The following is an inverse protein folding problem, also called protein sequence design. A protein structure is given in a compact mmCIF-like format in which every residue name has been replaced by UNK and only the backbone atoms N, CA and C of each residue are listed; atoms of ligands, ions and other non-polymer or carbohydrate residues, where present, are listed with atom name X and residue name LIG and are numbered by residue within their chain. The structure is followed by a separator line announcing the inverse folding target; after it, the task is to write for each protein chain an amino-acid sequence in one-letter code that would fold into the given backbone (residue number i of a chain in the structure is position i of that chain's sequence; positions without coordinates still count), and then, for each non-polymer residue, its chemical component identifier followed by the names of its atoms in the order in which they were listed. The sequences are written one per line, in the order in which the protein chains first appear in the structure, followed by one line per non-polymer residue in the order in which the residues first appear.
data_IF_043483000629
#
_entry.id   IF_043483000629
#
_cell.length_a   1.000
_cell.length_b   1.000
_cell.length_c   1.000
_cell.angle_alpha   90.00
_cell.angle_beta   90.00
_cell.angle_gamma   90.00
#
_symmetry.space_group_name_H-M   'P 1'
#
loop_
_entity.id
_entity.type
_entity.pdbx_description
1 polymer ?
#
# COMPACT_ATOMS: atom_id res chain seq x y z
N UNK A 1 -15.40 -21.37 7.95
CA UNK A 1 -14.70 -22.00 6.40
C UNK A 1 -15.12 -21.22 5.33
N UNK A 2 -14.12 -20.93 4.38
CA UNK A 2 -14.23 -20.59 3.19
C UNK A 2 -13.59 -21.72 2.18
N UNK A 3 -13.80 -22.08 1.09
CA UNK A 3 -13.08 -23.00 -0.02
C UNK A 3 -11.85 -22.10 -0.87
N UNK A 4 -11.13 -22.81 -1.50
CA UNK A 4 -10.61 -22.25 -2.38
C UNK A 4 -10.99 -22.93 -3.36
N UNK A 5 -10.93 -22.13 -4.87
CA UNK A 5 -11.40 -22.96 -5.86
C UNK A 5 -10.43 -23.01 -6.58
N UNK A 6 -10.44 -23.99 -8.26
CA UNK A 6 -9.66 -24.45 -8.72
C UNK A 6 -8.77 -23.12 -9.19
N UNK A 7 -9.51 -21.81 -9.28
CA UNK A 7 -8.79 -20.66 -9.69
C UNK A 7 -8.25 -20.06 -8.43
N UNK A 8 -7.90 -20.24 -7.60
CA UNK A 8 -7.63 -19.69 -5.92
C UNK A 8 -8.33 -18.82 -5.70
N UNK A 9 -9.66 -18.77 -6.12
CA UNK A 9 -10.96 -17.32 -5.42
C UNK A 9 -10.78 -18.13 -3.95
N UNK A 10 -11.15 -17.02 -3.17
CA UNK A 10 -12.21 -17.57 -1.78
C UNK A 10 -13.41 -17.02 -1.92
N UNK A 11 -14.37 -17.63 -1.70
CA UNK A 11 -15.51 -16.76 -1.27
C UNK A 11 -15.90 -16.04 -0.01
N UNK A 12 -16.53 -15.04 0.32
CA UNK A 12 -16.54 -14.29 1.26
C UNK A 12 -18.12 -14.59 1.88
N UNK A 13 -18.54 -14.90 2.69
CA UNK A 13 -19.76 -15.45 3.13
C UNK A 13 -20.49 -13.98 3.55
N UNK A 14 -21.69 -14.02 3.23
CA UNK A 14 -22.44 -12.81 3.14
C UNK A 14 -22.49 -11.58 4.60
N UNK A 15 -22.38 -12.51 5.50
CA UNK A 15 -22.04 -12.16 7.01
C UNK A 15 -20.51 -11.06 7.17
N UNK A 16 -19.57 -11.31 6.89
CA UNK A 16 -18.46 -10.64 6.91
C UNK A 16 -18.88 -9.36 5.56
N UNK A 17 -19.23 -9.78 4.07
CA UNK A 17 -19.65 -9.00 3.57
C UNK A 17 -20.32 -7.81 3.96
N UNK A 18 -21.26 -7.93 4.66
CA UNK A 18 -22.21 -6.96 5.30
C UNK A 18 -21.32 -6.28 6.32
N UNK A 19 -20.60 -6.72 7.13
CA UNK A 19 -19.86 -6.33 8.36
C UNK A 19 -18.68 -5.37 7.96
N UNK A 20 -18.30 -5.85 7.02
CA UNK A 20 -16.80 -5.05 6.17
C UNK A 20 -17.43 -3.86 5.50
N UNK A 21 -18.71 -4.08 4.53
CA UNK A 21 -19.00 -3.30 3.19
C UNK A 21 -18.39 -3.81 2.74
N UNK A 22 -18.27 -4.81 2.40
CA UNK A 22 -17.72 -5.62 0.68
C UNK A 22 -19.17 -5.24 0.04
N UNK A 23 -18.92 -4.44 -1.49
CA UNK A 23 -19.84 -4.46 -2.29
C UNK A 23 -19.54 -5.31 -3.64
N UNK A 24 -20.04 -6.00 -4.78
CA UNK A 24 -19.22 -6.01 -5.69
C UNK A 24 -18.83 -4.95 -6.60
N UNK A 25 -17.31 -5.48 -6.60
CA UNK A 25 -16.48 -3.98 -7.12
C UNK A 25 -15.04 -3.83 -6.43
N UNK A 26 -15.45 -3.90 -5.07
CA UNK A 26 -14.40 -3.28 -3.45
C UNK A 26 -13.01 -4.11 -4.22
N UNK A 27 -12.06 -3.18 -3.87
CA UNK A 27 -10.98 -3.24 -3.86
C UNK A 27 -10.27 -3.74 -2.16
N UNK A 28 -9.30 -5.03 -2.52
CA UNK A 28 -8.99 -5.46 -0.96
C UNK A 28 -7.52 -5.61 -1.66
N UNK A 29 -6.36 -4.79 -0.78
CA UNK A 29 -5.29 -4.83 -0.20
C UNK A 29 -4.87 -6.29 0.32
N UNK A 30 -4.20 -7.17 -0.17
CA UNK A 30 -3.85 -8.66 0.02
C UNK A 30 -2.13 -8.09 0.62
N UNK A 31 -2.71 -8.59 1.84
CA UNK A 31 -1.27 -8.26 2.83
C UNK A 31 -0.50 -9.51 3.39
N UNK A 32 0.49 -10.19 3.21
CA UNK A 32 1.16 -11.11 3.48
C UNK A 32 1.65 -10.82 5.13
N UNK A 33 1.07 -11.91 6.09
CA UNK A 33 1.75 -11.95 7.37
C UNK A 33 2.29 -13.49 7.78
N UNK A 34 3.67 -13.37 9.02
CA UNK A 34 3.56 -14.85 9.35
C UNK A 34 2.62 -15.34 9.59
N UNK A 35 1.26 -15.10 9.64
CA UNK A 35 -0.01 -16.08 10.54
C UNK A 35 -0.83 -16.65 9.11
N UNK A 36 -0.70 -15.91 8.01
CA UNK A 36 -1.84 -15.74 6.80
C UNK A 36 -1.77 -14.32 6.21
N UNK A 37 -2.85 -14.45 5.44
CA UNK A 37 -3.16 -13.23 4.95
C UNK A 37 -4.24 -11.96 5.48
N UNK A 38 -3.56 -11.28 5.43
CA UNK A 38 -4.47 -9.89 6.05
C UNK A 38 -5.29 -9.40 4.60
N UNK A 39 -6.47 -8.85 4.46
CA UNK A 39 -7.31 -8.25 3.61
C UNK A 39 -7.39 -7.01 3.97
N UNK A 40 -7.27 -6.14 3.48
CA UNK A 40 -7.89 -4.15 3.79
C UNK A 40 -8.26 -4.04 2.91
N UNK A 41 -9.54 -3.40 3.40
CA UNK A 41 -10.19 -2.10 2.15
C UNK A 41 -8.86 -1.12 1.97
N UNK A 42 -8.63 -1.03 0.68
CA UNK A 42 -8.67 -0.14 -0.26
C UNK A 42 -9.27 1.38 -0.47
N UNK A 43 -9.32 2.05 0.82
CA UNK A 43 -9.79 3.51 0.52
C UNK A 43 -8.76 4.48 -0.46
N UNK A 44 -9.26 4.49 -1.66
CA UNK A 44 -8.05 5.15 -2.08
C UNK A 44 -8.27 6.79 -1.59
N UNK A 45 -7.40 7.16 -1.04
CA UNK A 45 -7.52 8.41 -0.70
C UNK A 45 -8.20 9.00 -1.88
N UNK A 46 -8.97 10.25 -1.93
CA UNK A 46 -9.27 11.01 -3.21
C UNK A 46 -8.38 11.98 -3.45
N UNK A 47 -8.01 12.44 -4.53
CA UNK A 47 -7.47 13.01 -5.11
C UNK A 47 -6.62 14.48 -4.11
N UNK A 48 -7.99 14.70 -3.45
CA UNK A 48 -7.66 16.02 -2.67
C UNK A 48 -6.87 15.61 -1.44
N UNK A 49 -7.19 13.92 -1.16
CA UNK A 49 -6.48 13.79 0.44
C UNK A 49 -5.13 12.79 0.16
N UNK A 50 -5.09 12.76 -1.23
CA UNK A 50 -3.48 12.25 -1.41
C UNK A 50 -2.67 13.58 -1.92
N UNK A 51 -3.47 14.65 -1.94
CA UNK A 51 -2.40 16.14 -2.54
C UNK A 51 -2.66 16.23 -1.02
N UNK A 52 -3.18 16.68 -0.01
CA UNK A 52 -2.72 16.84 1.63
C UNK A 52 -1.85 16.62 2.55
N UNK A 53 -1.33 15.07 1.58
CA UNK A 53 -0.57 13.88 2.40
C UNK A 53 0.79 13.94 1.85
N UNK A 54 0.95 15.20 0.55
CA UNK A 54 2.16 15.03 0.28
C UNK A 54 2.45 16.76 -0.16
N UNK A 55 1.08 17.45 0.25
CA UNK A 55 1.62 18.60 0.79
C UNK A 55 3.13 18.99 2.02
N UNK A 56 2.36 18.02 2.94
CA UNK A 56 2.87 17.87 4.38
C UNK A 56 4.11 17.28 4.16
N UNK A 57 4.75 17.30 3.03
CA UNK A 57 6.65 16.69 3.15
C UNK A 57 6.95 17.34 2.17
N UNK A 58 6.83 18.88 1.51
CA UNK A 58 7.80 19.65 1.18
C UNK A 58 8.27 20.35 1.89
N UNK A 59 8.96 19.38 2.38
CA UNK A 59 10.51 19.76 2.70
C UNK A 59 11.51 19.69 1.53
N UNK A 60 11.28 19.99 0.48
CA UNK A 60 11.77 20.17 -0.81
C UNK A 60 13.26 19.90 -0.55
N UNK A 61 14.34 19.24 -0.13
CA UNK A 61 15.54 18.60 0.06
C UNK A 61 15.94 19.22 -1.80
N UNK A 62 16.20 20.84 -2.05
CA UNK A 62 16.82 21.20 -3.26
C UNK A 62 18.42 20.53 -2.81
N UNK A 63 18.21 19.66 -3.19
CA UNK A 63 19.85 18.86 -3.32
C UNK A 63 20.26 19.35 -4.66
N UNK A 64 21.45 19.94 -4.75
CA UNK A 64 22.02 20.24 -5.96
C UNK A 64 22.85 18.95 -6.72
N UNK A 65 22.71 18.68 -7.22
CA UNK A 65 23.48 17.51 -8.44
C UNK A 65 24.92 17.47 -7.86
N UNK A 66 25.54 18.09 -7.37
CA UNK A 66 26.61 18.26 -6.64
C UNK A 66 26.40 17.31 -5.49
N UNK A 67 25.22 17.77 -4.66
CA UNK A 67 25.42 16.74 -3.66
C UNK A 67 24.78 15.28 -3.59
N UNK A 68 24.44 15.51 -4.74
CA UNK A 68 23.97 13.99 -4.95
C UNK A 68 24.97 13.12 -5.31
N UNK A 69 25.84 13.56 -5.92
CA UNK A 69 27.08 12.61 -6.24
C UNK A 69 28.23 12.79 -5.35
N UNK A 70 28.34 13.33 -4.42
CA UNK A 70 28.79 13.52 -3.05
C UNK A 70 28.35 12.35 -2.47
N UNK A 71 26.97 12.05 -1.82
CA UNK A 71 26.26 11.61 -1.26
C UNK A 71 26.52 9.97 -1.57
N UNK A 72 26.56 9.89 -3.05
CA UNK A 72 26.65 8.35 -3.66
C UNK A 72 27.96 8.31 -3.74
N UNK A 73 28.87 9.05 -3.63
CA UNK A 73 30.36 8.89 -3.42
C UNK A 73 30.62 8.30 -2.31
N UNK A 74 30.03 8.73 -0.99
CA UNK A 74 30.72 8.53 0.10
C UNK A 74 29.80 7.00 0.42
N UNK A 75 28.50 6.95 -0.04
CA UNK A 75 27.96 5.43 0.04
C UNK A 75 28.80 4.50 -0.50
N UNK A 76 29.66 4.93 -1.74
CA UNK A 76 30.99 3.97 -2.32
C UNK A 76 31.88 3.52 -1.74
N UNK A 77 32.38 4.54 -0.85
CA UNK A 77 33.58 4.59 -0.35
C UNK A 77 33.71 4.43 1.38
N UNK A 78 32.84 3.15 1.64
CA UNK A 78 32.45 3.01 2.91
C UNK A 78 32.70 1.69 3.04
N UNK A 79 33.19 0.56 1.72
CA UNK A 79 33.48 -0.49 1.37
C UNK A 79 35.21 -0.86 2.06
#
# INVERSE_FOLDING_TARGET
MATVTSKGQITIPSRFREQLGLEKGTKLMVVPTDYGLVLKKIELPSVEEFKERVEGRDDEVELSIDEIDRLVHEARGAE
#
